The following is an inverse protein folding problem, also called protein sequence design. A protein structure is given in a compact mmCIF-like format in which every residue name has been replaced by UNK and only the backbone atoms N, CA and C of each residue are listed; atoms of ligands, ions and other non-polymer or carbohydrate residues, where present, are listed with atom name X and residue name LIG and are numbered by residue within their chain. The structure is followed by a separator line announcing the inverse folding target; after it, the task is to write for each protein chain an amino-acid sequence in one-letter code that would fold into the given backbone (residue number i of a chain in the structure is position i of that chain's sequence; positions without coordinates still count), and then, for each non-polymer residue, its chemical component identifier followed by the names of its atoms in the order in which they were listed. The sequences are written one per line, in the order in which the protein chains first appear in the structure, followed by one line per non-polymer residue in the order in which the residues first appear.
data_IF_370378745558
#
_entry.id   IF_370378745558
#
_cell.length_a   1.000
_cell.length_b   1.000
_cell.length_c   1.000
_cell.angle_alpha   90.00
_cell.angle_beta   90.00
_cell.angle_gamma   90.00
#
_symmetry.space_group_name_H-M   'P 1'
#
loop_
_entity.id
_entity.type
_entity.pdbx_description
1 polymer ?
#
# COMPACT_ATOMS: atom_id res chain seq x y z
N UNK A 1 -13.34 19.49 38.94
CA UNK A 1 -14.03 18.24 38.36
C UNK A 1 -13.46 18.44 36.78
N UNK A 2 -12.57 17.63 36.66
CA UNK A 2 -12.00 17.62 35.19
C UNK A 2 -11.75 15.69 34.81
N UNK A 3 -11.69 14.89 34.45
CA UNK A 3 -11.46 13.31 34.08
C UNK A 3 -12.22 12.61 33.12
N UNK A 4 -13.52 12.80 32.82
CA UNK A 4 -14.45 11.62 32.53
C UNK A 4 -14.63 11.72 31.18
N UNK A 5 -14.01 12.83 30.03
CA UNK A 5 -14.51 12.76 28.77
C UNK A 5 -13.25 12.04 27.16
N UNK A 6 -12.07 12.12 28.15
CA UNK A 6 -11.32 11.50 27.46
C UNK A 6 -11.20 9.88 27.48
N UNK A 7 -11.56 9.33 27.82
CA UNK A 7 -11.69 7.52 27.42
C UNK A 7 -12.87 6.61 27.09
N UNK A 8 -13.41 7.47 26.38
CA UNK A 8 -14.60 7.10 25.33
C UNK A 8 -13.90 6.47 24.10
N UNK A 9 -12.74 7.23 23.36
CA UNK A 9 -12.12 6.75 22.28
C UNK A 9 -11.35 5.51 21.90
N UNK A 10 -10.81 5.00 22.82
CA UNK A 10 -10.16 4.32 22.54
C UNK A 10 -10.56 2.20 22.58
N UNK A 11 -11.93 2.32 22.52
CA UNK A 11 -12.87 1.04 22.78
C UNK A 11 -13.29 0.46 22.01
N UNK A 12 -13.81 1.51 20.55
CA UNK A 12 -14.74 1.45 19.92
C UNK A 12 -13.60 1.36 18.43
N UNK A 13 -12.46 1.33 18.26
CA UNK A 13 -11.30 1.34 17.08
C UNK A 13 -11.26 0.38 16.59
N UNK A 14 -10.95 -0.80 17.93
CA UNK A 14 -10.36 -2.04 17.92
C UNK A 14 -11.26 -3.39 17.29
N UNK A 15 -12.63 -2.68 16.79
CA UNK A 15 -12.88 -4.51 15.96
C UNK A 15 -13.14 -3.70 14.39
N UNK A 16 -13.97 -2.39 14.12
CA UNK A 16 -13.95 -1.57 12.67
C UNK A 16 -12.87 -2.61 11.91
N UNK A 17 -11.68 -2.35 11.84
CA UNK A 17 -10.50 -2.70 11.47
C UNK A 17 -10.05 -4.45 10.70
N UNK A 18 -10.13 -4.91 12.40
CA UNK A 18 -10.14 -6.11 11.90
C UNK A 18 -11.27 -7.00 11.16
N UNK A 19 -12.62 -6.69 11.65
CA UNK A 19 -13.93 -6.99 10.79
C UNK A 19 -13.31 -6.59 9.32
N UNK A 20 -12.92 -5.23 8.74
CA UNK A 20 -12.91 -5.18 7.55
C UNK A 20 -11.49 -6.19 7.05
N UNK A 21 -10.98 -6.40 7.77
CA UNK A 21 -9.96 -6.91 7.00
C UNK A 21 -9.94 -8.65 6.64
N UNK A 22 -10.67 -9.04 7.87
CA UNK A 22 -11.51 -10.56 7.69
C UNK A 22 -12.15 -10.49 6.50
N UNK A 23 -13.27 -9.55 6.56
CA UNK A 23 -13.89 -9.42 5.63
C UNK A 23 -13.30 -9.57 3.94
N UNK A 24 -12.37 -8.00 3.74
CA UNK A 24 -11.86 -8.33 2.72
C UNK A 24 -10.52 -9.46 2.46
N UNK A 25 -10.17 -10.13 3.38
CA UNK A 25 -9.51 -11.36 2.74
C UNK A 25 -10.69 -12.69 2.83
N UNK A 26 -11.09 -12.64 3.32
CA UNK A 26 -12.49 -13.79 2.56
C UNK A 26 -12.89 -13.27 1.58
N UNK A 27 -13.52 -11.94 0.95
CA UNK A 27 -13.56 -11.75 -0.47
C UNK A 27 -12.45 -11.72 -1.62
N UNK A 28 -10.92 -11.78 -0.90
CA UNK A 28 -10.42 -11.68 -1.64
C UNK A 28 -9.98 -13.01 -2.32
N UNK A 29 -9.42 -13.75 -0.86
CA UNK A 29 -9.36 -15.29 -1.28
C UNK A 29 -10.65 -16.26 -1.98
N UNK A 30 -11.71 -15.49 -1.95
CA UNK A 30 -12.92 -16.00 -2.73
C UNK A 30 -12.64 -15.66 -4.44
N UNK A 31 -12.28 -14.52 -4.48
CA UNK A 31 -11.62 -14.09 -6.00
C UNK A 31 -10.83 -14.74 -6.25
N UNK A 32 -10.32 -16.30 -5.89
CA UNK A 32 -9.27 -16.78 -6.51
C UNK A 32 -8.90 -17.00 -8.10
N UNK A 33 -8.83 -16.22 -9.08
CA UNK A 33 -8.23 -15.52 -9.70
C UNK A 33 -6.72 -16.32 -9.79
N UNK A 34 -6.14 -17.00 -9.86
CA UNK A 34 -4.82 -17.60 -9.35
C UNK A 34 -3.54 -16.95 -10.18
N UNK A 35 -3.83 -15.84 -11.09
CA UNK A 35 -3.25 -14.96 -11.89
C UNK A 35 -2.71 -13.76 -10.89
N UNK A 36 -2.89 -13.25 -10.01
CA UNK A 36 -2.78 -11.84 -9.12
C UNK A 36 -2.70 -12.18 -7.42
N UNK A 37 -1.44 -12.87 -7.06
CA UNK A 37 -1.38 -12.70 -5.84
C UNK A 37 -1.95 -11.07 -5.04
N UNK A 38 -2.32 -11.09 -3.54
CA UNK A 38 -2.58 -9.81 -2.91
C UNK A 38 -0.91 -9.84 -2.90
N UNK A 39 -0.86 -7.91 -2.32
CA UNK A 39 0.24 -7.50 -2.25
C UNK A 39 0.17 -7.48 -0.44
N UNK A 40 0.56 -8.19 0.06
CA UNK A 40 0.62 -8.04 1.88
C UNK A 40 1.80 -7.20 1.94
N UNK A 41 2.24 -6.77 3.22
CA UNK A 41 3.30 -6.43 3.37
C UNK A 41 4.61 -7.16 3.47
N UNK A 42 4.51 -8.31 3.45
CA UNK A 42 5.36 -9.38 3.63
C UNK A 42 5.77 -9.55 1.99
N UNK A 43 4.90 -9.63 0.97
CA UNK A 43 5.11 -9.50 -0.38
C UNK A 43 5.62 -8.56 -0.97
N UNK A 44 5.43 -7.03 -0.75
CA UNK A 44 6.13 -5.79 -0.68
C UNK A 44 7.34 -5.94 -0.16
N UNK A 45 7.68 -6.28 1.09
CA UNK A 45 8.97 -6.15 1.24
C UNK A 45 9.99 -7.59 0.21
N UNK A 46 9.28 -8.77 0.45
CA UNK A 46 10.05 -9.33 -0.68
C UNK A 46 10.47 -8.87 -1.87
N UNK A 47 9.36 -8.09 -2.65
CA UNK A 47 9.38 -7.67 -3.75
C UNK A 47 10.94 -6.35 -4.18
N UNK A 48 10.59 -5.59 -2.73
CA UNK A 48 11.25 -5.08 -2.83
C UNK A 48 13.40 -5.66 -2.50
N UNK A 49 13.51 -6.33 -1.93
CA UNK A 49 14.54 -7.25 -1.68
C UNK A 49 14.99 -7.78 -3.25
N UNK A 50 14.20 -8.26 -4.07
CA UNK A 50 14.17 -8.84 -5.28
C UNK A 50 14.22 -7.64 -6.61
N UNK A 51 13.89 -6.41 -5.76
CA UNK A 51 14.45 -5.32 -6.99
C UNK A 51 16.00 -4.76 -6.44
N UNK A 52 16.32 -4.79 -5.25
CA UNK A 52 17.54 -4.13 -4.50
C UNK A 52 18.72 -5.52 -5.41
N UNK A 53 18.61 -6.72 -5.54
CA UNK A 53 19.18 -7.52 -5.59
C UNK A 53 19.53 -7.72 -7.02
N UNK A 54 18.42 -7.26 -8.02
CA UNK A 54 18.26 -7.34 -9.50
C UNK A 54 19.47 -6.26 -9.61
N UNK A 55 18.93 -4.93 -8.16
CA UNK A 55 20.24 -3.47 -9.14
C UNK A 55 21.54 -3.90 -9.16
N UNK A 56 21.90 -5.22 -8.05
CA UNK A 56 23.47 -5.50 -7.90
C UNK A 56 23.76 -6.51 -8.60
N UNK A 57 22.79 -7.26 -8.96
CA UNK A 57 23.37 -8.81 -10.06
C UNK A 57 24.56 -8.18 -10.95
N UNK A 58 23.75 -6.95 -12.08
CA UNK A 58 25.03 -6.63 -13.10
C UNK A 58 26.36 -6.24 -12.43
N UNK A 59 26.36 -5.64 -11.09
CA UNK A 59 27.94 -5.11 -10.64
C UNK A 59 28.66 -6.07 -9.67
N UNK A 60 27.87 -7.27 -9.51
CA UNK A 60 28.16 -8.61 -8.88
C UNK A 60 28.71 -9.67 -9.87
N UNK A 61 28.45 -9.21 -11.19
CA UNK A 61 28.77 -10.04 -11.99
C UNK A 61 27.60 -11.63 -12.01
N UNK A 62 26.35 -11.51 -11.36
CA UNK A 62 25.83 -12.58 -11.03
C UNK A 62 24.41 -12.19 -12.22
N UNK A 63 24.01 -13.67 -12.47
CA UNK A 63 22.63 -13.77 -13.29
C UNK A 63 21.53 -13.39 -12.72
N UNK A 64 20.68 -12.88 -13.30
CA UNK A 64 19.39 -12.48 -12.15
C UNK A 64 18.34 -13.62 -12.57
N UNK A 65 17.20 -13.90 -11.33
CA UNK A 65 16.16 -14.64 -11.49
C UNK A 65 15.30 -13.83 -12.20
N UNK A 66 14.72 -14.82 -12.88
CA UNK A 66 13.31 -14.52 -13.14
C UNK A 66 12.37 -13.28 -12.40
N UNK A 67 12.23 -13.74 -11.25
CA UNK A 67 11.67 -12.96 -10.16
C UNK A 67 12.08 -11.62 -10.36
N UNK A 68 13.29 -11.33 -9.86
CA UNK A 68 14.11 -10.48 -9.86
C UNK A 68 14.13 -9.47 -11.13
N UNK A 69 14.17 -9.93 -12.26
CA UNK A 69 14.07 -9.79 -13.19
C UNK A 69 12.28 -8.91 -13.21
N UNK A 70 11.13 -9.76 -12.82
CA UNK A 70 10.39 -9.27 -13.53
C UNK A 70 9.72 -7.90 -12.66
N UNK A 71 10.27 -8.38 -11.27
CA UNK A 71 10.24 -6.68 -9.88
C UNK A 71 10.76 -6.03 -10.87
N UNK A 72 12.28 -5.76 -10.88
CA UNK A 72 13.11 -4.88 -11.10
C UNK A 72 12.83 -4.26 -12.94
N UNK A 73 12.46 -4.82 -13.33
CA UNK A 73 11.54 -4.02 -14.87
C UNK A 73 9.96 -2.92 -14.75
N UNK A 74 9.45 -3.94 -13.74
CA UNK A 74 7.87 -3.35 -13.82
C UNK A 74 7.91 -2.35 -12.68
N UNK A 75 8.65 -2.26 -11.55
CA UNK A 75 8.39 -1.65 -10.20
C UNK A 75 9.49 -0.84 -10.17
N UNK A 76 9.71 -0.14 -9.14
CA UNK A 76 10.94 0.94 -8.38
C UNK A 76 9.97 1.24 -6.90
N UNK A 77 11.34 0.51 -6.12
CA UNK A 77 11.39 1.06 -4.43
C UNK A 77 11.74 2.48 -4.27
N UNK A 78 11.13 3.27 -3.60
CA UNK A 78 11.45 4.45 -3.49
C UNK A 78 11.46 4.60 -1.66
N UNK A 79 12.83 5.49 -1.14
CA UNK A 79 12.48 5.45 0.32
C UNK A 79 11.29 7.16 0.50
N UNK A 80 10.46 7.23 1.33
CA UNK A 80 9.79 8.21 1.61
C UNK A 80 10.86 9.16 2.08
N UNK A 81 11.22 10.69 2.24
CA UNK A 81 11.78 11.29 2.87
C UNK A 81 10.10 12.21 3.18
N UNK A 82 9.34 12.23 2.68
CA UNK A 82 8.18 13.40 2.68
C UNK A 82 6.50 12.67 2.84
N UNK A 83 6.68 11.50 3.79
CA UNK A 83 5.20 10.94 4.36
C UNK A 83 5.83 10.23 5.46
N UNK A 84 5.27 11.28 6.31
CA UNK A 84 5.51 11.42 7.97
C UNK A 84 4.76 9.52 8.48
N UNK A 85 4.44 8.21 7.67
CA UNK A 85 3.61 7.58 7.90
C UNK A 85 5.27 6.30 7.83
N UNK A 86 5.81 6.34 9.35
CA UNK A 86 6.51 5.38 8.91
C UNK A 86 8.50 5.68 8.02
N UNK A 87 9.09 4.74 8.60
CA UNK A 87 10.39 4.68 7.57
C UNK A 87 10.19 3.21 6.94
N UNK A 88 9.70 3.63 5.86
CA UNK A 88 9.52 2.41 5.07
C UNK A 88 9.86 2.46 3.40
N UNK A 89 10.77 2.05 2.85
CA UNK A 89 10.59 1.52 1.58
C UNK A 89 9.44 0.89 0.73
N UNK A 90 9.18 2.11 0.00
CA UNK A 90 7.78 1.87 -0.62
C UNK A 90 8.00 1.08 -1.99
N UNK A 91 6.87 0.74 -2.86
CA UNK A 91 6.70 -0.10 -3.53
C UNK A 91 5.61 0.47 -4.60
N UNK A 92 6.72 1.77 -5.90
CA UNK A 92 5.43 1.90 -6.79
C UNK A 92 6.00 1.54 -8.07
N UNK A 93 4.98 1.24 -9.09
CA UNK A 93 4.86 0.94 -10.71
C UNK A 93 5.77 2.24 -11.35
N UNK A 94 6.69 1.01 -11.83
CA UNK A 94 7.66 2.13 -12.83
C UNK A 94 7.18 3.21 -13.81
N UNK A 95 7.65 4.39 -13.69
CA UNK A 95 6.86 5.15 -14.91
C UNK A 95 7.04 5.08 -16.08
N UNK A 96 6.56 5.34 -16.89
CA UNK A 96 7.12 5.12 -18.68
C UNK A 96 7.64 7.04 -18.98
N UNK A 97 6.94 7.54 -18.77
CA UNK A 97 7.04 8.85 -18.97
C UNK A 97 7.03 9.69 -17.49
N UNK A 98 7.57 10.85 -17.05
CA UNK A 98 7.93 11.56 -15.71
C UNK A 98 6.59 12.54 -15.68
N UNK A 99 5.91 12.70 -16.52
CA UNK A 99 4.50 13.13 -16.37
C UNK A 99 3.61 11.76 -16.04
N UNK A 100 3.59 10.70 -16.04
CA UNK A 100 2.75 9.74 -15.82
C UNK A 100 2.82 9.97 -14.26
N UNK A 101 1.82 9.64 -13.67
CA UNK A 101 1.39 9.67 -11.94
C UNK A 101 1.89 8.77 -11.40
N UNK A 102 2.74 9.07 -10.36
CA UNK A 102 2.95 7.78 -9.20
C UNK A 102 2.22 7.07 -8.60
N UNK A 103 2.42 6.02 -9.02
CA UNK A 103 0.92 4.88 -8.40
C UNK A 103 2.02 4.19 -7.25
N UNK A 104 1.76 3.84 -6.12
CA UNK A 104 2.01 2.92 -4.69
C UNK A 104 1.33 1.99 -4.93
N UNK A 105 2.33 0.85 -4.40
CA UNK A 105 1.27 -0.19 -4.29
C UNK A 105 1.19 0.09 -2.65
N UNK A 106 -0.33 -0.32 -2.28
CA UNK A 106 -0.54 -0.82 -0.73
C UNK A 106 -1.06 -1.80 -0.58
N UNK A 107 -0.46 -2.22 0.81
CA UNK A 107 -0.43 -3.72 1.61
C UNK A 107 -1.93 -3.49 1.90
N UNK A 108 -2.29 -4.92 1.80
CA UNK A 108 -3.70 -5.07 2.23
C UNK A 108 -3.93 -4.99 3.44
N UNK A 109 -2.97 -4.95 4.61
CA UNK A 109 -3.05 -4.87 6.08
C UNK A 109 -3.54 -3.23 5.73
N UNK A 110 -3.12 -2.28 4.59
CA UNK A 110 -3.20 -0.75 5.09
C UNK A 110 -4.76 -0.18 4.56
N UNK A 111 -5.25 -0.77 3.78
CA UNK A 111 -6.63 -0.57 2.76
C UNK A 111 -7.19 0.06 4.25
N UNK A 112 -7.97 -0.30 5.19
CA UNK A 112 -8.56 0.25 5.94
C UNK A 112 -8.12 1.25 6.72
N UNK A 113 -7.28 1.70 6.83
CA UNK A 113 -6.62 2.71 7.54
C UNK A 113 -6.51 3.99 6.41
N UNK A 114 -6.34 3.58 5.02
CA UNK A 114 -6.23 4.66 3.75
C UNK A 114 -7.69 4.62 3.78
N UNK A 115 -8.67 4.29 3.47
CA UNK A 115 -9.65 4.60 2.85
C UNK A 115 -10.88 5.13 4.23
N UNK A 116 -10.44 4.83 5.86
CA UNK A 116 -10.93 5.81 7.40
C UNK A 116 -10.07 6.98 6.30
N UNK A 117 -9.32 7.21 6.58
CA UNK A 117 -8.30 8.52 6.45
C UNK A 117 -9.01 9.54 5.29
N UNK A 118 -8.93 9.06 3.95
CA UNK A 118 -9.52 9.65 3.49
C UNK A 118 -11.23 9.80 3.45
N UNK A 119 -11.80 8.96 4.01
CA UNK A 119 -12.89 9.19 4.25
C UNK A 119 -13.29 10.58 5.34
N UNK A 120 -12.56 10.50 6.17
CA UNK A 120 -12.61 11.21 7.17
C UNK A 120 -12.25 12.97 6.69
N UNK A 121 -10.66 12.93 5.88
CA UNK A 121 -10.79 13.90 4.83
C UNK A 121 -10.95 14.56 4.38
N UNK A 122 -12.26 13.90 3.29
CA UNK A 122 -13.42 14.36 2.55
C UNK A 122 -15.28 15.05 3.32
N UNK A 123 -14.47 14.87 4.56
CA UNK A 123 -15.79 14.98 5.53
C UNK A 123 -16.83 14.39 5.45
N UNK A 124 -16.56 12.66 5.85
CA UNK A 124 -17.13 11.92 5.50
C UNK A 124 -18.17 11.65 4.57
N UNK A 125 -16.90 11.93 3.57
CA UNK A 125 -17.88 11.77 1.30
C UNK A 125 -17.98 10.68 0.93
N UNK A 126 -18.69 10.02 0.72
CA UNK A 126 -18.98 8.91 -0.11
C UNK A 126 -17.73 8.53 -1.38
N UNK A 127 -18.08 7.56 -1.95
CA UNK A 127 -16.85 7.17 -2.62
C UNK A 127 -16.44 7.81 -4.05
N UNK A 128 -17.45 8.80 -4.34
CA UNK A 128 -16.56 9.66 -5.60
C UNK A 128 -16.15 10.50 -4.84
N UNK A 129 -16.09 11.67 -3.81
CA UNK A 129 -15.72 12.32 -3.18
C UNK A 129 -14.24 11.76 -2.69
N UNK A 130 -13.87 10.73 -2.26
CA UNK A 130 -12.68 9.35 -1.56
C UNK A 130 -12.34 9.27 -2.70
N UNK A 131 -12.51 8.83 -3.89
CA UNK A 131 -11.93 8.56 -5.46
C UNK A 131 -11.39 10.34 -6.10
N UNK A 132 -12.23 11.14 -6.00
CA UNK A 132 -11.74 12.43 -6.13
C UNK A 132 -10.55 13.28 -5.45
N UNK A 133 -10.20 13.20 -4.23
CA UNK A 133 -9.58 13.19 -2.96
C UNK A 133 -8.09 12.79 -3.57
N UNK A 134 -8.24 11.18 -3.47
CA UNK A 134 -7.36 10.21 -3.07
C UNK A 134 -6.04 10.36 -4.47
N UNK A 135 -5.99 10.79 -5.69
CA UNK A 135 -4.49 11.18 -6.35
C UNK A 135 -4.25 12.20 -5.60
N UNK A 136 -4.91 13.26 -4.67
CA UNK A 136 -3.77 14.43 -4.35
C UNK A 136 -3.00 14.35 -2.77
N UNK A 137 -3.99 13.19 -1.64
CA UNK A 137 -3.59 13.19 -0.46
C UNK A 137 -2.57 12.11 -0.51
N UNK A 138 -2.81 10.97 -1.35
CA UNK A 138 -2.12 9.56 -1.26
C UNK A 138 -1.06 9.04 -2.43
N UNK A 139 -1.19 9.80 -3.18
CA UNK A 139 -0.71 9.14 -4.31
C UNK A 139 -1.45 8.59 -5.18
N UNK A 140 -1.71 7.67 -7.10
CA UNK A 140 -2.21 7.01 -6.84
C UNK A 140 -2.14 5.68 -6.09
N UNK A 141 -3.47 4.99 -5.58
CA UNK A 141 -2.70 3.71 -5.04
C UNK A 141 -2.81 2.62 -6.12
N UNK A 142 -2.32 1.22 -5.62
CA UNK A 142 -3.09 0.32 -6.48
C UNK A 142 -3.38 -0.62 -5.76
N UNK A 143 -4.73 -0.63 -5.20
CA UNK A 143 -5.62 -1.52 -4.23
C UNK A 143 -5.90 -2.14 -5.13
N UNK A 144 -5.57 -3.53 -5.32
CA UNK A 144 -5.38 -4.49 -6.07
C UNK A 144 -6.65 -4.73 -6.32
#
# INVERSE_FOLDING_TARGET
MCSDIEKKQTLTEFDYGEQFNETIGIFLNKRRDKAKPLWTRERIAEAIADIEQFKLAPLLKLKQTHKQYYYGKKYVCVCDDIMQVGNGKNLILKRKFDSDPVVKIASTENFYHILRETHQLTGHGGRDKMLHLWPYTWGRFLLI
#
